data_IF_001145842566
#
_entry.id   IF_001145842566
#
_cell.length_a   1.000
_cell.length_b   1.000
_cell.length_c   1.000
_cell.angle_alpha   90.00
_cell.angle_beta   90.00
_cell.angle_gamma   90.00
#
_symmetry.space_group_name_H-M   'P 1'
#
loop_
_entity.id
_entity.type
_entity.pdbx_description
1 polymer ?
#
# COMPACT_ATOMS: atom_id res chain seq x y z
N UNK A 1 -9.54 19.92 4.95
CA UNK A 1 -8.23 19.47 5.65
C UNK A 1 -7.51 18.29 5.62
N UNK A 2 -6.03 18.00 4.98
CA UNK A 2 -5.58 16.95 4.82
C UNK A 2 -5.41 16.35 6.12
N UNK A 3 -5.72 14.67 5.95
CA UNK A 3 -6.32 13.75 6.93
C UNK A 3 -4.53 12.86 7.25
N UNK A 4 -4.27 12.33 5.77
CA UNK A 4 -3.34 11.37 5.87
C UNK A 4 -2.97 11.36 4.34
N UNK A 5 -1.39 11.33 4.39
CA UNK A 5 -0.49 10.78 3.50
C UNK A 5 -0.41 9.25 2.94
N UNK A 6 -0.38 8.63 1.77
CA UNK A 6 -0.30 7.45 1.08
C UNK A 6 1.54 6.73 1.02
N UNK A 7 1.37 5.62 0.97
CA UNK A 7 2.49 5.25 0.56
C UNK A 7 2.35 3.71 -0.01
N UNK A 8 2.98 2.84 -0.75
CA UNK A 8 3.52 1.78 -1.16
C UNK A 8 4.44 1.07 -0.63
N UNK A 9 4.05 0.04 -0.54
CA UNK A 9 5.32 -1.10 -0.83
C UNK A 9 5.49 -2.52 -0.80
N UNK A 10 6.02 -3.38 -1.07
CA UNK A 10 5.56 -4.59 -1.13
C UNK A 10 5.44 -5.34 0.47
N UNK A 11 4.18 -5.99 0.10
CA UNK A 11 3.91 -7.09 1.15
C UNK A 11 3.32 -8.40 0.19
N UNK A 12 3.41 -9.34 1.48
CA UNK A 12 2.91 -10.75 0.87
C UNK A 12 3.01 -11.64 2.48
N UNK A 13 2.07 -12.76 1.96
CA UNK A 13 2.22 -13.27 3.42
C UNK A 13 3.39 -14.11 4.30
N UNK A 14 3.29 -14.36 5.71
CA UNK A 14 4.94 -14.66 6.25
C UNK A 14 5.18 -15.62 5.39
N UNK A 15 4.35 -16.93 5.44
CA UNK A 15 4.81 -18.19 5.09
C UNK A 15 5.49 -18.09 3.01
N UNK A 16 5.08 -16.91 2.34
CA UNK A 16 5.82 -16.98 0.57
C UNK A 16 7.35 -16.07 1.27
N UNK A 17 7.58 -15.58 2.31
CA UNK A 17 8.56 -14.70 2.73
C UNK A 17 9.62 -15.60 3.14
N UNK A 18 9.00 -16.34 4.15
CA UNK A 18 9.73 -17.65 4.67
C UNK A 18 10.03 -18.79 3.63
N UNK A 19 9.42 -18.79 2.43
CA UNK A 19 10.19 -19.69 1.09
C UNK A 19 10.92 -18.92 0.20
N UNK A 20 11.28 -18.11 0.47
CA UNK A 20 12.80 -17.15 0.41
C UNK A 20 13.66 -17.13 1.46
N UNK A 21 13.70 -17.52 2.24
CA UNK A 21 14.47 -17.51 3.36
C UNK A 21 14.76 -16.21 3.88
N UNK A 22 13.64 -15.42 4.06
CA UNK A 22 13.47 -14.44 4.34
C UNK A 22 14.10 -12.83 3.46
N UNK A 23 13.91 -13.53 2.33
CA UNK A 23 15.15 -12.67 1.43
C UNK A 23 13.87 -11.64 0.67
N UNK A 24 13.49 -10.57 0.42
CA UNK A 24 12.65 -9.81 -0.03
C UNK A 24 13.06 -9.46 -1.80
N UNK A 25 14.60 -9.41 -1.36
CA UNK A 25 15.29 -9.16 -3.24
C UNK A 25 14.55 -10.72 -4.16
N UNK A 26 14.84 -12.17 -3.49
CA UNK A 26 14.11 -13.40 -4.40
C UNK A 26 12.80 -13.18 -4.40
N UNK A 27 11.83 -12.65 -3.18
CA UNK A 27 10.73 -12.51 -2.97
C UNK A 27 9.90 -11.43 -4.10
N UNK A 28 10.67 -10.67 -4.95
CA UNK A 28 10.66 -9.48 -5.53
C UNK A 28 11.00 -10.31 -6.86
N UNK A 29 11.61 -10.76 -7.00
CA UNK A 29 11.91 -11.31 -8.47
C UNK A 29 11.44 -12.88 -8.84
N UNK A 30 11.02 -13.79 -7.79
CA UNK A 30 10.59 -15.29 -8.38
C UNK A 30 9.31 -15.17 -8.01
N UNK A 31 8.40 -14.61 -7.10
CA UNK A 31 7.19 -14.91 -6.36
C UNK A 31 6.43 -14.20 -7.85
N UNK A 32 5.13 -14.56 -8.19
CA UNK A 32 4.02 -14.24 -9.11
C UNK A 32 3.73 -12.76 -8.31
N UNK A 33 3.92 -11.54 -9.03
CA UNK A 33 3.46 -10.17 -8.72
C UNK A 33 1.81 -10.00 -8.99
N UNK A 34 1.53 -9.39 -8.30
CA UNK A 34 -0.15 -9.00 -7.96
C UNK A 34 0.01 -7.26 -8.08
N UNK A 35 -0.59 -7.10 -9.24
CA UNK A 35 -0.79 -5.72 -9.93
C UNK A 35 -2.34 -5.06 -9.64
N UNK A 36 -2.41 -3.92 -9.58
CA UNK A 36 -3.10 -2.99 -8.98
C UNK A 36 -3.28 -2.53 -9.71
N UNK A 37 -4.71 -2.27 -10.78
CA UNK A 37 -5.33 -1.63 -11.96
C UNK A 37 -6.09 -0.23 -11.74
N UNK A 38 -6.62 -0.26 -10.34
CA UNK A 38 -7.51 0.48 -10.01
C UNK A 38 -7.10 1.78 -10.01
N UNK A 39 -5.71 2.35 -10.71
CA UNK A 39 -5.38 3.74 -10.66
C UNK A 39 -5.26 4.08 -11.75
N UNK A 40 -5.71 5.24 -12.58
CA UNK A 40 -5.29 5.28 -13.90
C UNK A 40 -3.90 5.50 -14.20
N UNK A 41 -3.21 4.77 -15.64
CA UNK A 41 -1.66 4.47 -15.44
C UNK A 41 -0.95 6.46 -15.13
N UNK A 42 -0.94 7.06 -14.52
CA UNK A 42 0.45 8.24 -13.45
C UNK A 42 1.50 7.58 -13.73
N UNK A 43 2.24 7.77 -14.79
CA UNK A 43 3.33 8.08 -14.77
C UNK A 43 4.03 8.28 -13.14
N UNK A 44 3.91 9.04 -12.39
CA UNK A 44 4.11 9.65 -10.69
C UNK A 44 3.60 8.30 -10.13
N UNK A 45 2.74 6.79 -10.50
CA UNK A 45 2.31 6.18 -9.23
C UNK A 45 3.34 4.75 -9.40
N UNK A 46 3.58 4.47 -8.41
CA UNK A 46 4.66 3.01 -8.49
C UNK A 46 3.98 2.29 -8.75
N UNK A 47 4.14 1.60 -9.99
CA UNK A 47 3.76 0.31 -10.97
C UNK A 47 4.99 -0.86 -10.33
N UNK A 48 4.94 -2.05 -10.40
CA UNK A 48 5.75 -3.27 -10.34
C UNK A 48 7.18 -2.42 -11.68
N UNK A 49 6.96 -2.11 -12.52
CA UNK A 49 8.07 -1.91 -13.32
C UNK A 49 8.80 -0.81 -12.75
N UNK A 50 8.06 0.82 -12.47
CA UNK A 50 8.93 1.77 -11.58
C UNK A 50 9.28 1.15 -10.53
N UNK A 51 8.85 0.34 -9.67
CA UNK A 51 9.51 0.54 -8.36
C UNK A 51 10.61 -0.81 -8.24
N UNK A 52 10.51 -1.47 -9.32
CA UNK A 52 11.60 -2.58 -9.61
C UNK A 52 12.99 -1.91 -10.59
N UNK A 53 12.64 -0.87 -10.93
CA UNK A 53 13.55 0.01 -11.47
C UNK A 53 14.36 1.28 -11.00
N UNK A 54 13.40 1.59 -10.09
CA UNK A 54 14.20 2.33 -8.56
C UNK A 54 14.85 1.67 -8.06
N UNK A 55 15.26 0.59 -8.49
CA UNK A 55 16.14 -0.09 -7.51
C UNK A 55 16.89 -1.61 -8.07
N UNK A 56 17.19 -1.09 -9.13
CA UNK A 56 18.21 -1.41 -10.20
C UNK A 56 17.80 -2.77 -10.37
N UNK A 57 16.44 -3.57 -10.25
CA UNK A 57 15.53 -5.01 -10.29
C UNK A 57 15.31 -5.05 -11.54
N UNK A 58 15.35 -6.08 -12.60
CA UNK A 58 14.17 -6.41 -13.57
C UNK A 58 14.19 -8.01 -13.62
N UNK A 59 12.86 -7.62 -14.23
CA UNK A 59 12.26 -8.91 -14.24
C UNK A 59 11.65 -9.05 -16.14
N UNK A 60 11.51 -10.21 -16.38
CA UNK A 60 11.38 -10.70 -17.72
C UNK A 60 9.90 -10.93 -18.53
N UNK A 61 9.12 -11.11 -16.91
CA UNK A 61 7.77 -11.54 -16.69
C UNK A 61 7.00 -10.97 -15.94
N UNK A 62 7.23 -9.55 -16.05
CA UNK A 62 6.51 -8.37 -15.16
C UNK A 62 5.39 -8.32 -15.65
N UNK A 63 4.94 -8.68 -16.64
CA UNK A 63 3.08 -8.60 -16.80
C UNK A 63 2.56 -9.54 -16.26
N UNK A 64 3.45 -11.08 -16.20
CA UNK A 64 2.48 -12.08 -15.65
C UNK A 64 2.03 -11.83 -14.10
N UNK A 65 0.94 -12.93 -13.49
CA UNK A 65 0.44 -12.54 -11.96
C UNK A 65 -0.65 -11.92 -12.02
N UNK A 66 -1.29 -11.79 -11.27
CA UNK A 66 -2.90 -11.37 -10.77
C UNK A 66 -3.55 -9.95 -11.06
N UNK A 67 -4.25 -10.03 -11.63
CA UNK A 67 -4.59 -8.40 -11.91
C UNK A 67 -5.89 -8.21 -11.17
N UNK A 68 -5.73 -7.34 -10.20
CA UNK A 68 -7.07 -7.18 -9.13
C UNK A 68 -7.38 -5.24 -9.65
N UNK A 69 -8.94 -4.91 -9.67
CA UNK A 69 -9.02 -4.05 -9.73
C UNK A 69 -9.37 -2.81 -8.62
N UNK A 70 -8.90 -3.06 -7.82
CA UNK A 70 -8.98 -2.34 -6.15
C UNK A 70 -8.11 -2.44 -4.97
N UNK A 71 -7.62 -1.76 -4.57
CA UNK A 71 -6.12 -1.93 -3.40
C UNK A 71 -6.53 -2.58 -2.15
N UNK A 72 -7.65 -2.94 -2.07
CA UNK A 72 -7.83 -4.01 -0.89
C UNK A 72 -7.91 -4.99 -1.26
N UNK A 73 -7.97 -5.44 -2.74
CA UNK A 73 -8.42 -6.76 -3.44
C UNK A 73 -6.85 -7.34 -3.55
N UNK A 74 -5.86 -5.79 -3.74
CA UNK A 74 -4.47 -6.61 -3.56
C UNK A 74 -4.23 -7.00 -2.55
N UNK A 75 -3.98 -6.32 -1.29
CA UNK A 75 -4.10 -6.86 0.14
C UNK A 75 -4.55 -7.91 0.27
N UNK A 76 -5.51 -8.33 -0.23
CA UNK A 76 -6.73 -9.64 0.26
C UNK A 76 -5.26 -11.04 -0.48
N UNK A 77 -5.24 -10.40 -1.95
CA UNK A 77 -4.63 -11.71 -2.68
C UNK A 77 -3.04 -11.78 -2.04
N UNK A 78 -2.44 -10.61 -1.30
CA UNK A 78 -1.11 -10.79 -0.63
C UNK A 78 -1.22 -11.66 0.34
N UNK A 79 -2.57 -11.73 1.23
CA UNK A 79 -2.80 -12.28 2.70
C UNK A 79 -2.99 -13.93 2.26
N UNK A 80 -3.43 -14.16 1.39
CA UNK A 80 -3.93 -15.08 0.68
C UNK A 80 -2.73 -16.68 -0.19
N UNK A 81 -1.73 -15.58 0.28
CA UNK A 81 -0.73 -16.27 -0.81
C UNK A 81 -0.28 -16.22 -1.98
N UNK A 82 -1.16 -15.47 -2.56
CA UNK A 82 -1.11 -15.50 -4.27
C UNK A 82 -0.14 -14.94 -4.76
N UNK A 83 1.09 -13.94 -4.16
CA UNK A 83 1.92 -13.51 -4.31
C UNK A 83 2.63 -12.21 -3.85
N UNK A 84 3.54 -11.52 -4.24
CA UNK A 84 3.98 -10.10 -3.51
C UNK A 84 2.78 -9.11 -4.42
N UNK A 85 2.32 -7.85 -3.42
CA UNK A 85 1.51 -7.02 -3.54
C UNK A 85 2.32 -5.78 -3.72
N UNK A 86 2.34 -4.29 -4.50
CA UNK A 86 2.50 -2.81 -3.83
C UNK A 86 0.90 -2.63 -2.94
N UNK A 87 1.35 -2.78 -1.96
CA UNK A 87 0.12 -2.63 -1.02
C UNK A 87 0.13 -1.00 -0.50
N UNK A 88 -0.79 -0.39 -0.22
CA UNK A 88 -1.15 0.79 0.47
C UNK A 88 -0.78 0.58 1.91
N UNK A 89 -0.06 1.44 2.22
CA UNK A 89 0.00 1.81 4.04
C UNK A 89 -1.08 1.55 4.63
N UNK A 90 -1.73 2.33 4.48
CA UNK A 90 -3.08 2.51 5.41
C UNK A 90 -4.13 1.28 5.38
N UNK A 91 -4.22 0.63 4.01
CA UNK A 91 -5.27 -0.53 3.59
C UNK A 91 -4.33 -1.82 4.33
N UNK A 92 -3.65 -2.14 4.59
CA UNK A 92 -2.46 -2.96 5.10
C UNK A 92 -2.32 -2.87 6.61
N UNK A 93 -2.04 -2.27 7.32
CA UNK A 93 -1.77 -2.28 8.59
C UNK A 93 -2.58 -2.47 9.46
N UNK A 94 -3.93 -3.14 9.61
CA UNK A 94 -4.34 -3.70 10.14
C UNK A 94 -3.99 -5.57 10.31
N UNK A 95 -3.77 -5.90 8.94
CA UNK A 95 -3.63 -7.27 8.60
C UNK A 95 -1.81 -7.19 9.24
N UNK A 96 -0.81 -6.18 8.90
CA UNK A 96 0.22 -6.47 9.50
C UNK A 96 0.77 -6.30 11.18
N UNK A 97 -0.65 -5.67 11.71
CA UNK A 97 -0.64 -5.96 12.81
C UNK A 97 -1.19 -7.21 13.79
N UNK A 98 -2.06 -8.01 13.05
CA UNK A 98 -2.49 -9.10 12.96
C UNK A 98 -1.31 -10.75 12.73
N UNK A 99 -0.31 -9.81 11.85
CA UNK A 99 0.68 -11.27 11.29
C UNK A 99 0.00 -11.87 10.35
N UNK A 100 -0.65 -11.03 9.67
CA UNK A 100 -1.43 -11.78 8.28
C UNK A 100 -0.28 -11.61 7.34
N UNK A 101 0.08 -10.32 7.16
CA UNK A 101 0.89 -9.85 5.54
C UNK A 101 2.34 -9.37 6.43
N UNK A 102 3.39 -9.43 5.66
CA UNK A 102 4.57 -8.84 6.04
C UNK A 102 5.09 -7.68 5.14
N UNK A 103 5.24 -6.95 5.35
CA UNK A 103 5.52 -5.35 4.45
C UNK A 103 7.14 -4.88 5.03
N UNK A 104 7.81 -4.72 3.06
CA UNK A 104 9.14 -4.46 2.92
C UNK A 104 8.95 -2.84 3.50
N UNK A 105 9.21 -2.40 4.44
CA UNK A 105 9.36 -1.25 5.25
C UNK A 105 11.16 -0.83 4.85
N UNK A 106 11.78 -0.87 4.87
CA UNK A 106 13.44 -0.68 5.00
C UNK A 106 13.32 -0.63 3.08
N UNK A 107 13.33 0.66 2.23
CA UNK A 107 14.03 0.81 1.33
C UNK A 107 12.77 0.28 0.40
N UNK A 108 11.61 0.06 0.95
CA UNK A 108 10.65 -0.84 0.11
C UNK A 108 9.39 0.11 -0.39
N UNK A 109 9.40 1.36 0.28
CA UNK A 109 8.64 2.38 0.88
C UNK A 109 8.18 3.43 -0.48
N UNK A 110 7.45 3.38 -1.45
CA UNK A 110 7.05 4.54 -1.73
C UNK A 110 5.78 5.28 -1.64
N UNK A 111 6.25 7.16 -1.04
CA UNK A 111 5.73 8.15 -0.94
C UNK A 111 4.36 8.16 -2.35
N UNK A 112 3.02 8.26 -2.04
CA UNK A 112 2.22 8.76 -3.10
C UNK A 112 2.37 10.25 -2.99
N UNK A 113 1.96 11.39 -4.32
CA UNK A 113 1.68 12.03 -4.21
C UNK A 113 0.65 12.97 -4.13
N UNK A 114 -0.54 11.92 -3.43
CA UNK A 114 -1.86 12.70 -3.27
C UNK A 114 -2.04 11.82 -1.74
N UNK A 115 -3.29 12.72 -1.08
CA UNK A 115 -3.28 12.24 0.33
C UNK A 115 -5.04 12.00 -0.02
N UNK A 116 -5.66 11.91 1.51
CA UNK A 116 -6.63 11.88 1.82
C UNK A 116 -7.46 13.06 2.47
N UNK A 117 -8.28 13.43 2.50
CA UNK A 117 -8.85 14.83 2.61
C UNK A 117 -9.96 14.63 3.80
N UNK A 118 -10.37 15.71 4.54
CA UNK A 118 -11.47 15.86 5.01
C UNK A 118 -11.90 16.83 4.74
N UNK A 119 -13.57 16.72 4.18
CA UNK A 119 -14.20 17.99 3.64
C UNK A 119 -15.01 18.46 4.04
N UNK A 120 -15.30 19.67 4.52
CA UNK A 120 -16.27 20.32 5.30
C UNK A 120 -17.60 21.30 4.28
N UNK A 121 -18.31 21.07 3.98
CA UNK A 121 -19.00 21.95 3.39
C UNK A 121 -18.80 23.71 3.82
N UNK A 122 -18.54 24.24 3.16
CA UNK A 122 -18.26 26.14 3.27
C UNK A 122 -19.08 26.84 3.97
N UNK A 123 -18.96 27.97 5.28
CA UNK A 123 -19.97 28.38 5.64
C UNK A 123 -20.88 27.86 6.53
N UNK A 124 -20.91 26.61 6.66
CA UNK A 124 -21.53 25.98 7.41
C UNK A 124 -20.90 25.12 8.92
N UNK A 125 -21.37 25.40 10.54
CA UNK A 125 -20.85 24.81 11.51
C UNK A 125 -20.73 23.54 11.39
N UNK A 126 -20.36 22.73 11.62
CA UNK A 126 -19.81 21.15 12.03
C UNK A 126 -20.78 21.21 13.39
N UNK A 127 -21.53 20.03 13.23
CA UNK A 127 -23.04 19.44 14.20
C UNK A 127 -21.64 18.90 15.09
N UNK A 128 -22.05 18.67 16.48
CA UNK A 128 -21.23 17.75 17.89
C UNK A 128 -20.87 16.62 17.19
N UNK A 129 -21.81 15.64 16.75
CA UNK A 129 -21.40 14.04 16.22
C UNK A 129 -20.38 14.48 14.67
N UNK A 130 -20.98 15.64 13.93
CA UNK A 130 -19.61 15.23 12.45
C UNK A 130 -18.25 15.60 13.28
N UNK A 131 -18.27 16.51 14.28
CA UNK A 131 -17.03 16.79 14.98
C UNK A 131 -16.09 15.89 15.60
N UNK A 132 -17.28 15.04 16.51
CA UNK A 132 -16.61 13.91 16.70
C UNK A 132 -16.16 13.17 16.01
N UNK A 133 -16.70 12.83 15.14
CA UNK A 133 -16.30 12.17 13.88
C UNK A 133 -15.39 12.28 13.21
N UNK A 134 -15.03 13.73 13.10
CA UNK A 134 -13.56 14.38 12.31
C UNK A 134 -12.64 14.05 13.55
N UNK A 135 -13.14 14.14 14.42
CA UNK A 135 -11.89 14.33 15.84
C UNK A 135 -10.86 12.90 15.50
N UNK A 136 -11.88 11.89 15.81
CA UNK A 136 -11.80 10.40 15.41
C UNK A 136 -10.58 9.71 14.43
N UNK A 137 -11.79 10.17 13.36
CA UNK A 137 -10.74 9.97 11.83
C UNK A 137 -9.20 10.74 12.03
N UNK A 138 -9.28 11.57 12.76
CA UNK A 138 -7.91 12.56 12.65
C UNK A 138 -6.79 11.64 13.18
N UNK A 139 -7.58 11.26 14.84
CA UNK A 139 -6.71 10.40 15.15
C UNK A 139 -6.28 9.21 15.10
N UNK A 140 -7.28 8.50 14.24
CA UNK A 140 -6.78 7.00 13.26
C UNK A 140 -5.89 7.46 12.49
N UNK A 141 -5.84 8.24 11.96
CA UNK A 141 -4.82 9.05 10.54
C UNK A 141 -3.50 9.35 10.91
N UNK A 142 -3.32 10.17 12.34
CA UNK A 142 -2.25 9.96 13.24
C UNK A 142 -0.71 9.49 12.74
N UNK A 143 -0.72 7.99 12.15
CA UNK A 143 0.11 6.65 12.28
C UNK A 143 0.80 7.09 10.78
N UNK A 144 -0.10 7.41 10.13
CA UNK A 144 -0.02 7.68 8.42
C UNK A 144 0.29 9.12 7.99
N UNK A 145 0.53 10.27 9.03
CA UNK A 145 0.73 11.61 8.48
C UNK A 145 2.05 11.75 8.26
N UNK A 146 3.00 11.07 8.95
CA UNK A 146 4.62 11.10 8.73
C UNK A 146 5.49 10.02 7.82
N UNK A 147 4.81 9.48 6.62
CA UNK A 147 5.07 8.54 5.84
C UNK A 147 5.81 9.83 4.82
N UNK A 148 6.11 10.90 4.85
CA UNK A 148 6.45 11.44 3.61
C UNK A 148 7.73 12.12 3.77
N UNK A 149 8.74 11.43 3.51
CA UNK A 149 10.06 11.46 2.83
C UNK A 149 10.06 11.05 1.44
#
# INVERSE_FOLDING_TARGET
RALLSESVMPGLSPDLLEQCDGDWRVAVQRLPLIHDTSLPRDPVQPDWQGWLSRRGLRRSDLASGDHVSAPDHAVRAAIAGRGVALVRASLADHAVQEGRLVTLIADGVTGLNWRYYLLNPEGRPLSRAARAIADFLTEEARPFETSGV
#
